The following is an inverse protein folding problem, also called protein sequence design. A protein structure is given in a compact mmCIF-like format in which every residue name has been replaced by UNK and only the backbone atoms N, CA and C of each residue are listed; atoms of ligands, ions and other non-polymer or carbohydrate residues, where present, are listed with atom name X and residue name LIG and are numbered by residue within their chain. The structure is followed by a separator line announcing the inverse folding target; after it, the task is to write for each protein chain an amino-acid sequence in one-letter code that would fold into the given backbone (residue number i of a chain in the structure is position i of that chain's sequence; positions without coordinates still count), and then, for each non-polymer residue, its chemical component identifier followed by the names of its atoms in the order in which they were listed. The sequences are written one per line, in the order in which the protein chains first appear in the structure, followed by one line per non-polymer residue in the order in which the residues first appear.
data_IF_727835228768
#
_entry.id   IF_727835228768
#
_cell.length_a   1.000
_cell.length_b   1.000
_cell.length_c   1.000
_cell.angle_alpha   90.00
_cell.angle_beta   90.00
_cell.angle_gamma   90.00
#
_symmetry.space_group_name_H-M   'P 1'
#
loop_
_entity.id
_entity.type
_entity.pdbx_description
1 polymer ?
#
# COMPACT_ATOMS: atom_id res chain seq x y z
N UNK A 1 -41.74 -35.92 -21.51
CA UNK A 1 -42.03 -34.58 -20.42
C UNK A 1 -41.25 -34.72 -19.27
N UNK A 2 -40.35 -33.83 -19.93
CA UNK A 2 -39.68 -33.01 -18.76
C UNK A 2 -40.18 -31.95 -17.97
N UNK A 3 -40.25 -32.60 -15.84
CA UNK A 3 -40.95 -31.65 -15.63
C UNK A 3 -39.58 -32.16 -14.07
N UNK A 4 -38.42 -31.50 -14.12
CA UNK A 4 -37.65 -31.09 -13.22
C UNK A 4 -37.11 -29.54 -13.39
N UNK A 5 -37.97 -28.55 -12.80
CA UNK A 5 -37.40 -27.05 -12.52
C UNK A 5 -38.66 -26.56 -11.67
N UNK A 6 -38.96 -27.36 -10.01
CA UNK A 6 -39.46 -26.69 -9.39
C UNK A 6 -38.53 -26.84 -8.07
N UNK A 7 -37.61 -26.37 -8.27
CA UNK A 7 -36.77 -25.23 -7.31
C UNK A 7 -37.52 -24.33 -6.94
N UNK A 8 -38.10 -24.26 -5.79
CA UNK A 8 -39.06 -23.21 -4.78
C UNK A 8 -37.69 -21.92 -5.30
N UNK A 9 -38.19 -21.09 -5.60
CA UNK A 9 -37.16 -19.75 -5.72
C UNK A 9 -36.64 -19.77 -3.76
N UNK A 10 -35.55 -19.81 -3.97
CA UNK A 10 -35.09 -19.79 -2.65
C UNK A 10 -35.12 -17.91 -2.39
N UNK A 11 -35.59 -17.80 -1.44
CA UNK A 11 -35.58 -16.35 -1.27
C UNK A 11 -33.93 -15.63 -1.50
N UNK A 12 -34.01 -14.77 -2.36
CA UNK A 12 -32.69 -14.13 -2.39
C UNK A 12 -31.82 -13.72 -1.19
N UNK A 13 -31.77 -13.95 -0.30
CA UNK A 13 -31.59 -13.36 1.00
C UNK A 13 -30.21 -11.82 0.94
N UNK A 14 -30.64 -10.63 0.59
CA UNK A 14 -30.07 -9.92 0.01
C UNK A 14 -29.20 -9.44 1.81
N UNK A 15 -27.22 -10.09 1.73
CA UNK A 15 -27.21 -9.44 2.67
C UNK A 15 -26.08 -8.52 2.14
N UNK A 16 -26.28 -7.23 3.27
CA UNK A 16 -25.60 -6.17 2.74
C UNK A 16 -24.58 -5.89 3.78
N UNK A 17 -23.16 -5.77 3.20
CA UNK A 17 -21.85 -5.90 3.84
C UNK A 17 -21.83 -4.28 3.87
N UNK A 18 -21.37 -3.45 4.59
CA UNK A 18 -20.67 -2.25 4.95
C UNK A 18 -19.05 -2.48 5.01
N UNK A 19 -18.92 -1.37 4.07
CA UNK A 19 -16.77 -1.36 3.86
C UNK A 19 -17.02 0.02 4.69
N UNK A 20 -15.61 0.23 5.31
CA UNK A 20 -15.29 1.61 5.46
C UNK A 20 -14.33 2.17 5.04
N UNK A 21 -14.81 2.05 3.73
CA UNK A 21 -14.21 3.01 2.42
C UNK A 21 -15.35 3.93 1.68
N UNK A 22 -14.62 5.18 1.04
CA UNK A 22 -15.99 5.79 0.27
C UNK A 22 -16.41 5.32 -1.02
N UNK A 23 -17.42 5.91 -1.43
CA UNK A 23 -17.92 5.37 -2.75
C UNK A 23 -16.84 5.43 -4.09
N UNK A 24 -15.84 6.01 -3.63
CA UNK A 24 -14.72 6.46 -5.01
C UNK A 24 -13.72 5.20 -4.71
N UNK A 25 -12.93 4.93 -3.73
CA UNK A 25 -12.11 3.56 -3.37
C UNK A 25 -13.66 2.55 -3.91
N UNK A 26 -14.37 2.55 -3.47
CA UNK A 26 -14.80 0.81 -3.65
C UNK A 26 -15.55 0.81 -5.19
N UNK A 27 -15.38 1.62 -5.86
CA UNK A 27 -15.78 1.92 -7.03
C UNK A 27 -14.21 1.71 -7.87
N UNK A 28 -12.85 1.96 -7.48
CA UNK A 28 -11.92 1.77 -7.69
C UNK A 28 -11.11 0.44 -7.21
N UNK A 29 -11.52 -0.22 -5.96
CA UNK A 29 -11.07 -1.26 -5.90
C UNK A 29 -12.31 -2.69 -6.70
N UNK A 30 -13.55 -2.26 -6.72
CA UNK A 30 -14.25 -3.28 -7.98
C UNK A 30 -14.16 -3.44 -9.43
N UNK A 31 -13.35 -1.94 -9.77
CA UNK A 31 -12.93 -1.61 -11.25
C UNK A 31 -11.78 -2.47 -11.85
N UNK A 32 -10.78 -2.55 -10.17
CA UNK A 32 -9.60 -3.52 -10.52
C UNK A 32 -10.25 -5.24 -10.25
N UNK A 33 -11.14 -5.76 -9.25
CA UNK A 33 -11.46 -6.85 -9.38
C UNK A 33 -12.09 -7.28 -10.58
N UNK A 34 -12.98 -6.62 -11.39
CA UNK A 34 -13.57 -7.18 -12.33
C UNK A 34 -12.72 -6.72 -13.71
N UNK A 35 -11.78 -6.26 -13.65
CA UNK A 35 -11.00 -5.76 -15.00
C UNK A 35 -9.33 -6.11 -14.62
N UNK A 36 -9.02 -6.27 -13.42
CA UNK A 36 -7.78 -6.86 -13.51
C UNK A 36 -6.52 -5.65 -13.38
N UNK A 37 -7.16 -4.68 -13.77
CA UNK A 37 -6.44 -3.48 -13.89
C UNK A 37 -7.11 -1.55 -13.82
N UNK A 38 -6.59 -0.69 -13.47
CA UNK A 38 -7.24 0.14 -13.41
C UNK A 38 -5.99 1.87 -14.39
N UNK A 39 -6.83 2.46 -14.61
CA UNK A 39 -6.15 3.43 -15.27
C UNK A 39 -4.87 4.35 -14.34
N UNK A 40 -3.90 4.70 -15.04
CA UNK A 40 -2.82 4.80 -13.93
C UNK A 40 -3.10 6.68 -13.27
N UNK A 41 -3.99 7.07 -13.58
CA UNK A 41 -4.37 8.15 -12.71
C UNK A 41 -5.39 7.62 -11.44
N UNK A 42 -6.26 7.04 -11.57
CA UNK A 42 -6.87 6.77 -10.83
C UNK A 42 -5.99 5.46 -10.01
N UNK A 43 -5.41 4.65 -10.58
CA UNK A 43 -4.23 3.89 -9.67
C UNK A 43 -3.40 4.68 -9.00
N UNK A 44 -2.71 5.44 -9.24
CA UNK A 44 -1.68 6.67 -8.55
C UNK A 44 -2.75 7.18 -7.36
N UNK A 45 -3.82 8.20 -7.47
CA UNK A 45 -4.79 7.91 -6.47
C UNK A 45 -4.91 7.21 -5.27
N UNK A 46 -5.29 6.20 -5.91
CA UNK A 46 -6.23 5.08 -5.01
C UNK A 46 -4.89 4.06 -4.58
N UNK A 47 -3.94 4.06 -5.00
CA UNK A 47 -2.65 2.91 -4.66
C UNK A 47 -3.19 2.79 -3.12
N UNK A 48 -2.77 3.67 -2.27
CA UNK A 48 -2.38 3.22 -0.63
C UNK A 48 -3.77 2.55 -0.43
N UNK A 49 -4.76 3.11 -0.58
CA UNK A 49 -6.60 2.43 -0.46
C UNK A 49 -6.07 1.12 -0.91
N UNK A 50 -6.22 1.12 -2.35
CA UNK A 50 -6.27 -0.27 -2.56
C UNK A 50 -5.12 -1.24 -1.95
N UNK A 51 -3.97 -1.11 -1.91
CA UNK A 51 -3.00 -1.85 -0.90
C UNK A 51 -3.39 -2.07 0.14
N UNK A 52 -4.17 -1.59 1.27
CA UNK A 52 -4.57 -1.81 2.47
C UNK A 52 -5.83 -2.51 2.16
N UNK A 53 -6.72 -2.03 1.51
CA UNK A 53 -8.27 -3.27 0.97
C UNK A 53 -7.52 -4.38 0.37
N UNK A 54 -6.15 -4.41 -0.14
CA UNK A 54 -6.44 -5.86 -0.50
C UNK A 54 -5.34 -6.59 0.87
N UNK A 55 -4.57 -6.17 1.22
CA UNK A 55 -4.33 -6.55 2.48
C UNK A 55 -5.20 -6.75 3.76
N UNK A 56 -6.63 -6.32 3.67
CA UNK A 56 -7.77 -6.90 4.63
C UNK A 56 -8.45 -7.56 4.12
N UNK A 57 -8.63 -7.99 3.00
CA UNK A 57 -9.45 -8.74 2.37
C UNK A 57 -8.76 -9.92 1.46
N UNK A 58 -7.53 -9.95 1.83
CA UNK A 58 -6.40 -11.29 1.52
C UNK A 58 -6.37 -11.39 -0.15
N UNK A 59 -6.56 -10.47 -0.80
CA UNK A 59 -6.68 -9.84 -2.46
C UNK A 59 -5.19 -10.26 -3.03
N UNK A 60 -4.33 -11.12 -2.78
CA UNK A 60 -2.99 -10.75 -2.96
C UNK A 60 -2.52 -10.79 -4.20
N UNK A 61 -2.68 -11.13 -5.17
CA UNK A 61 -2.71 -10.51 -6.69
C UNK A 61 -2.67 -8.83 -6.64
N UNK A 62 -3.85 -7.65 -6.03
CA UNK A 62 -3.57 -6.78 -5.93
C UNK A 62 -2.63 -6.12 -4.90
N UNK A 63 -2.33 -6.71 -3.91
CA UNK A 63 -1.18 -7.03 -3.01
C UNK A 63 -0.41 -6.88 -3.66
N UNK A 64 0.02 -7.75 -4.37
CA UNK A 64 1.58 -7.72 -5.07
C UNK A 64 1.50 -6.51 -6.31
N UNK A 65 0.54 -6.29 -7.26
CA UNK A 65 0.59 -5.14 -7.93
C UNK A 65 0.35 -3.57 -7.17
N UNK A 66 -0.22 -3.62 -6.11
CA UNK A 66 0.05 -2.61 -5.04
C UNK A 66 1.38 -2.33 -5.02
N UNK A 67 2.39 -3.14 -4.29
CA UNK A 67 3.28 -3.06 -3.90
C UNK A 67 4.18 -2.96 -5.05
N UNK A 68 4.12 -3.78 -6.10
CA UNK A 68 5.22 -2.79 -6.99
C UNK A 68 5.03 -1.77 -7.69
N UNK A 69 3.98 -1.32 -7.78
CA UNK A 69 3.53 0.20 -8.18
C UNK A 69 4.20 1.22 -7.32
N UNK A 70 3.76 1.37 -5.87
CA UNK A 70 4.66 2.30 -4.84
C UNK A 70 6.14 2.01 -5.43
N UNK A 71 6.86 0.63 -5.34
CA UNK A 71 8.18 0.52 -5.43
C UNK A 71 8.87 1.28 -6.64
N UNK A 72 7.84 1.48 -7.99
CA UNK A 72 8.04 1.39 -9.47
C UNK A 72 8.08 2.86 -9.57
N UNK A 73 7.39 4.07 -8.44
CA UNK A 73 6.79 4.87 -8.57
C UNK A 73 7.93 5.87 -7.01
N UNK A 74 8.67 5.51 -6.72
CA UNK A 74 9.18 5.91 -5.31
C UNK A 74 9.95 7.44 -5.82
N UNK A 75 9.84 8.41 -5.32
CA UNK A 75 10.47 9.64 -5.33
C UNK A 75 10.92 9.85 -3.67
N UNK A 76 11.37 11.12 -3.76
CA UNK A 76 11.83 11.14 -2.11
C UNK A 76 10.41 12.27 -1.70
N UNK A 77 9.79 12.62 -2.83
CA UNK A 77 8.07 13.69 -1.98
C UNK A 77 7.22 12.39 -1.66
N UNK A 78 7.46 11.38 -1.92
CA UNK A 78 6.73 9.92 -1.51
C UNK A 78 6.83 8.83 -1.07
N UNK A 79 8.23 8.95 -0.55
CA UNK A 79 8.81 7.59 0.05
C UNK A 79 8.44 7.93 1.38
N UNK A 80 8.08 8.37 2.08
CA UNK A 80 7.22 8.67 3.50
C UNK A 80 6.06 8.06 3.63
N UNK A 81 5.13 8.12 2.64
CA UNK A 81 3.70 7.87 2.39
C UNK A 81 4.41 6.11 2.05
N UNK A 82 5.20 6.13 1.24
CA UNK A 82 5.15 4.33 0.81
C UNK A 82 5.74 3.35 2.27
N UNK A 83 6.44 4.49 2.94
CA UNK A 83 6.83 3.85 4.40
C UNK A 83 6.05 3.25 5.19
N UNK A 84 4.79 4.60 5.65
CA UNK A 84 3.49 4.24 6.30
C UNK A 84 3.13 3.15 5.82
N UNK A 85 2.54 2.97 4.07
CA UNK A 85 1.92 2.01 3.45
C UNK A 85 2.66 0.68 3.76
N UNK A 86 3.74 0.33 4.05
CA UNK A 86 4.40 -0.71 3.60
C UNK A 86 4.48 -1.26 5.59
N UNK A 87 4.89 -0.20 6.32
CA UNK A 87 5.37 -0.78 7.65
C UNK A 87 3.07 -1.15 8.20
N UNK A 88 2.22 -0.58 7.84
CA UNK A 88 0.85 -0.76 8.03
C UNK A 88 0.39 -1.83 7.39
N UNK A 89 0.26 -2.67 6.47
CA UNK A 89 0.38 -4.04 5.74
C UNK A 89 1.40 -5.18 5.95
N UNK A 90 2.63 -4.60 6.99
CA UNK A 90 3.46 -5.86 7.00
C UNK A 90 4.59 -6.53 6.18
N UNK A 91 4.54 -5.41 4.94
CA UNK A 91 5.29 -6.18 3.52
C UNK A 91 6.38 -5.79 3.85
N UNK A 92 7.16 -7.14 4.05
CA UNK A 92 8.66 -7.01 4.41
C UNK A 92 9.48 -6.51 3.05
N UNK A 93 9.65 -7.23 2.00
CA UNK A 93 10.45 -6.42 0.70
C UNK A 93 9.98 -5.33 0.44
N UNK A 94 8.74 -4.94 0.76
CA UNK A 94 8.31 -3.39 0.46
C UNK A 94 9.36 -2.24 1.11
N UNK A 95 8.87 -2.90 2.53
CA UNK A 95 9.22 -2.42 3.89
C UNK A 95 10.57 -1.95 3.50
N UNK A 96 11.33 -3.13 3.73
CA UNK A 96 13.35 -2.92 2.89
C UNK A 96 13.66 -2.07 1.45
N UNK A 97 13.02 -2.39 0.96
CA UNK A 97 13.40 -1.51 -0.50
C UNK A 97 12.63 -0.26 -0.56
N UNK A 98 11.87 0.17 0.58
CA UNK A 98 11.38 1.59 0.73
C UNK A 98 12.64 2.18 1.74
N UNK A 99 13.02 1.38 2.45
CA UNK A 99 14.16 2.32 3.97
C UNK A 99 14.69 2.09 2.65
N UNK A 100 15.43 1.69 2.08
CA UNK A 100 17.11 1.42 1.82
C UNK A 100 16.63 2.78 0.54
N UNK A 101 15.46 2.96 -0.05
CA UNK A 101 16.01 4.25 -0.85
C UNK A 101 15.58 5.58 0.18
N UNK A 102 15.25 5.62 1.32
CA UNK A 102 14.84 6.42 1.90
C UNK A 102 16.29 7.11 2.63
N UNK A 103 16.91 5.71 3.32
CA UNK A 103 18.47 5.81 3.74
C UNK A 103 19.28 6.64 2.12
N UNK A 104 19.03 6.29 1.09
CA UNK A 104 20.15 6.44 -0.04
C UNK A 104 19.47 8.03 -0.54
N UNK A 105 18.76 8.26 0.29
CA UNK A 105 18.07 9.98 -0.21
C UNK A 105 17.90 10.71 0.54
N UNK A 106 18.25 10.33 1.81
CA UNK A 106 18.36 10.87 3.12
C UNK A 106 18.54 12.82 3.55
N UNK A 107 19.82 12.96 2.83
CA UNK A 107 19.53 14.50 2.46
C UNK A 107 18.69 15.30 2.18
N UNK A 108 17.35 15.04 0.81
CA UNK A 108 16.70 15.56 0.89
C UNK A 108 15.59 15.28 1.52
N UNK A 109 14.76 13.99 2.01
CA UNK A 109 13.98 13.90 3.12
C UNK A 109 14.06 14.27 4.04
N UNK A 110 15.25 14.05 4.47
CA UNK A 110 15.33 14.93 6.29
C UNK A 110 15.15 16.16 6.54
N UNK A 111 15.62 17.16 5.05
CA UNK A 111 14.96 18.25 5.47
C UNK A 111 14.05 18.76 4.85
N UNK A 112 13.00 18.30 4.46
CA UNK A 112 11.84 18.43 3.89
C UNK A 112 10.76 18.74 4.75
N UNK A 113 9.51 19.45 4.34
CA UNK A 113 8.50 19.74 5.42
C UNK A 113 7.66 18.51 6.06
N UNK A 114 8.06 17.70 4.72
CA UNK A 114 6.99 16.04 5.09
C UNK A 114 7.50 15.13 6.15
N UNK A 115 8.83 15.07 6.53
CA UNK A 115 9.86 15.09 7.27
C UNK A 115 9.49 15.20 8.62
N UNK A 116 9.52 16.89 8.73
CA UNK A 116 9.54 17.43 9.72
C UNK A 116 7.82 17.06 10.28
N UNK A 117 6.99 17.58 9.10
CA UNK A 117 5.62 16.85 10.11
C UNK A 117 5.39 15.34 10.12
N UNK A 118 6.03 14.45 9.44
CA UNK A 118 6.01 12.98 9.74
C UNK A 118 6.98 12.19 11.15
N UNK A 119 7.87 12.99 11.63
CA UNK A 119 8.79 13.34 12.78
C UNK A 119 7.49 13.38 13.65
N UNK A 120 6.87 14.41 13.90
CA UNK A 120 5.77 14.71 14.87
C UNK A 120 4.74 13.83 14.98
N UNK A 121 4.04 13.39 13.44
CA UNK A 121 3.26 12.54 13.47
C UNK A 121 3.34 10.85 14.22
N UNK A 122 4.53 10.77 13.96
CA UNK A 122 4.73 9.40 13.92
C UNK A 122 6.45 9.08 14.22
N UNK A 123 6.89 9.29 15.42
CA UNK A 123 8.07 9.40 15.93
C UNK A 123 8.48 8.14 16.49
N UNK A 124 7.99 6.72 16.72
CA UNK A 124 8.69 5.56 16.71
C UNK A 124 9.37 5.28 15.40
N UNK A 125 8.21 5.73 14.14
CA UNK A 125 9.09 5.20 12.69
C UNK A 125 9.97 5.97 12.09
N UNK A 126 10.27 7.58 12.92
CA UNK A 126 11.46 8.41 12.44
C UNK A 126 12.22 7.59 12.96
N UNK A 127 12.37 6.87 14.40
CA UNK A 127 13.36 6.01 15.21
C UNK A 127 13.78 5.19 14.18
N UNK A 128 13.03 4.01 13.67
CA UNK A 128 13.23 3.04 12.84
C UNK A 128 14.27 3.72 11.58
N UNK A 129 13.54 4.59 10.76
CA UNK A 129 13.80 5.08 9.82
C UNK A 129 15.99 5.61 10.06
N UNK A 130 15.91 6.46 11.31
CA UNK A 130 17.39 6.86 11.72
C UNK A 130 18.47 5.45 12.16
N UNK A 131 17.53 4.96 12.98
CA UNK A 131 18.48 3.47 13.32
C UNK A 131 18.97 2.91 11.65
N UNK A 132 17.96 2.57 11.01
CA UNK A 132 18.49 2.23 9.13
C UNK A 132 19.87 2.95 8.44
N UNK A 133 19.52 4.71 8.87
CA UNK A 133 20.36 5.09 8.02
C UNK A 133 22.04 4.86 8.54
N UNK A 134 21.92 4.90 10.23
CA UNK A 134 23.27 4.32 10.67
C UNK A 134 23.68 2.92 10.72
N UNK A 135 22.77 2.15 10.25
CA UNK A 135 23.31 1.08 9.49
C UNK A 135 23.62 0.60 8.53
N UNK A 136 23.09 1.52 7.56
CA UNK A 136 23.35 1.46 6.04
C UNK A 136 24.77 2.00 5.79
N UNK A 137 24.93 3.18 6.73
CA UNK A 137 26.18 4.10 6.82
C UNK A 137 27.28 2.86 7.23
N UNK A 138 27.59 1.79 8.21
CA UNK A 138 28.07 0.82 8.48
C UNK A 138 28.56 -0.33 7.55
N UNK A 139 27.63 -0.20 6.53
CA UNK A 139 27.47 -1.47 5.67
C UNK A 139 28.50 -1.00 4.75
N UNK A 140 28.11 0.55 4.39
CA UNK A 140 29.51 0.72 3.02
C UNK A 140 30.41 1.23 3.29
N UNK A 141 30.85 1.34 4.65
CA UNK A 141 32.14 1.71 5.01
C UNK A 141 33.24 0.41 4.94
N UNK A 142 32.32 -0.89 5.22
CA UNK A 142 32.78 -2.17 5.19
C UNK A 142 33.57 -2.88 3.87
N UNK A 143 32.60 -1.85 2.92
CA UNK A 143 32.85 -2.82 1.25
C UNK A 143 34.05 -1.47 0.54
N UNK A 144 34.38 -0.58 1.32
CA UNK A 144 35.33 0.50 0.68
C UNK A 144 36.51 0.37 1.59
#
# INVERSE_FOLDING_TARGET
MRKYWSLGASSCETEIVNLPMSREELEALLDFLYHGSLDPERTEKHIAVLFFSAWNFDILYLFEFCAHHILSSLKPSNALKAFKSAVGCSHRALLEAVLDFIVENMEEIAFSKEYKQFVREFPKHSVTITQAFFVYGSTKRIKT
#
